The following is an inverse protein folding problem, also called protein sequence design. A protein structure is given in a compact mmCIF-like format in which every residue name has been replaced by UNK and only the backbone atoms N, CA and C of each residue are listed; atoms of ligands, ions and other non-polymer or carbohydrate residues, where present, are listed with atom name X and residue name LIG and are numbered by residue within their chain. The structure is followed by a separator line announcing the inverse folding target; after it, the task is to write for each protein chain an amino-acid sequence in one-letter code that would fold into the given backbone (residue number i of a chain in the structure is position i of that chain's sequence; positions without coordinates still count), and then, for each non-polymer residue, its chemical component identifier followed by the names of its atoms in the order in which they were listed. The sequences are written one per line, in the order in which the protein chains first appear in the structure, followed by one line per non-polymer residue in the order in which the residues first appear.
data_IF_961736878379
#
_entry.id   IF_961736878379
#
_cell.length_a   1.000
_cell.length_b   1.000
_cell.length_c   1.000
_cell.angle_alpha   90.00
_cell.angle_beta   90.00
_cell.angle_gamma   90.00
#
_symmetry.space_group_name_H-M   'P 1'
#
loop_
_entity.id
_entity.type
_entity.pdbx_description
1 polymer ?
#
# COMPACT_ATOMS: atom_id res chain seq x y z
N UNK A 1 13.75 -6.70 9.45
CA UNK A 1 13.62 -5.90 7.93
C UNK A 1 14.23 -4.67 8.15
N UNK A 2 14.93 -4.17 7.85
CA UNK A 2 15.43 -2.62 7.99
C UNK A 2 15.46 -1.80 6.19
N UNK A 3 14.69 -0.80 5.98
CA UNK A 3 14.62 -0.04 5.25
C UNK A 3 15.35 1.31 5.02
N UNK A 4 15.89 1.95 4.19
CA UNK A 4 16.83 2.89 3.93
C UNK A 4 16.20 4.05 3.33
N UNK A 5 14.89 4.22 2.78
CA UNK A 5 14.30 4.89 2.11
C UNK A 5 12.39 4.41 2.70
N UNK A 6 11.61 5.57 2.23
CA UNK A 6 10.01 5.54 2.65
C UNK A 6 9.71 4.73 1.03
N UNK A 7 10.71 5.02 0.13
CA UNK A 7 9.96 4.20 -1.57
C UNK A 7 10.37 2.53 -1.27
N UNK A 8 11.64 1.96 -0.71
CA UNK A 8 11.73 1.25 -0.63
C UNK A 8 11.06 0.14 0.60
N UNK A 9 10.77 0.70 1.61
CA UNK A 9 9.52 0.09 2.19
C UNK A 9 8.11 0.13 1.60
N UNK A 10 7.69 1.00 1.01
CA UNK A 10 6.63 0.82 -0.23
C UNK A 10 6.52 0.14 -0.94
N UNK A 11 8.10 -0.02 -1.85
CA UNK A 11 7.95 -0.97 -2.49
C UNK A 11 7.63 -2.31 -2.12
N UNK A 12 8.33 -2.82 -1.14
CA UNK A 12 8.27 -4.19 -0.52
C UNK A 12 6.98 -4.29 0.08
N UNK A 13 5.91 -3.63 0.50
CA UNK A 13 4.59 -3.56 0.91
C UNK A 13 3.89 -3.75 -0.04
N UNK A 14 4.19 -3.81 -1.31
CA UNK A 14 3.18 -3.71 -2.66
C UNK A 14 3.62 -4.98 -3.50
N UNK A 15 4.72 -5.61 -3.18
CA UNK A 15 5.56 -6.62 -3.70
C UNK A 15 4.78 -8.20 -2.59
N UNK A 16 4.58 -7.67 -1.40
CA UNK A 16 3.94 -8.66 -0.35
C UNK A 16 2.77 -8.58 -0.54
N UNK A 17 1.83 -8.05 -0.56
CA UNK A 17 0.51 -7.57 -0.91
C UNK A 17 0.01 -8.38 -2.19
N UNK A 18 0.75 -7.88 -3.14
CA UNK A 18 0.77 -8.83 -4.58
C UNK A 18 0.89 -10.57 -4.43
N UNK A 19 1.97 -10.39 -3.89
CA UNK A 19 1.91 -12.17 -3.37
C UNK A 19 1.30 -12.69 -3.10
N UNK A 20 0.49 -11.73 -1.66
CA UNK A 20 -0.85 -12.39 -1.12
C UNK A 20 -2.06 -12.59 -1.64
N UNK A 21 -2.49 -11.09 -2.77
CA UNK A 21 -3.44 -11.06 -3.88
C UNK A 21 -3.64 -12.39 -4.86
N UNK A 22 -2.61 -13.03 -5.17
CA UNK A 22 -2.43 -14.03 -6.10
C UNK A 22 -2.34 -15.23 -5.33
N UNK A 23 -1.81 -15.70 -3.98
CA UNK A 23 -2.62 -16.70 -3.21
C UNK A 23 -3.97 -17.18 -2.77
N UNK A 24 -4.31 -15.77 -2.36
CA UNK A 24 -5.62 -15.34 -2.01
C UNK A 24 -6.88 -13.92 -3.06
N UNK A 25 -6.94 -14.45 -4.27
CA UNK A 25 -7.95 -13.33 -5.07
C UNK A 25 -9.07 -12.92 -4.73
N UNK A 26 -9.76 -13.83 -3.50
CA UNK A 26 -11.19 -13.59 -2.69
C UNK A 26 -11.27 -12.39 -2.15
N UNK A 27 -10.36 -11.74 -1.43
CA UNK A 27 -10.20 -11.23 -0.52
C UNK A 27 -10.29 -9.96 -0.99
N UNK A 28 -11.24 -8.79 -1.08
CA UNK A 28 -11.27 -7.61 -1.61
C UNK A 28 -10.01 -6.80 -0.49
N UNK A 29 -9.89 -6.70 0.43
CA UNK A 29 -8.97 -5.94 0.91
C UNK A 29 -7.95 -5.31 0.96
N UNK A 30 -7.32 -6.73 -0.45
CA UNK A 30 -5.59 -6.71 -0.55
C UNK A 30 -5.76 -5.82 -1.88
N UNK A 31 -6.92 -5.89 -2.82
CA UNK A 31 -6.89 -4.84 -3.95
C UNK A 31 -6.94 -3.61 -3.13
N UNK A 32 -7.98 -3.12 -2.16
CA UNK A 32 -7.99 -1.60 -1.54
C UNK A 32 -6.90 -1.46 -1.07
N UNK A 33 -5.67 -2.56 -0.72
CA UNK A 33 -4.28 -2.27 0.47
C UNK A 33 -3.34 -1.98 -1.25
N UNK A 34 -3.29 -2.78 -2.10
CA UNK A 34 -2.51 -2.34 -3.12
C UNK A 34 -2.76 -1.16 -3.96
N UNK A 35 -4.01 -0.49 -3.70
CA UNK A 35 -4.42 0.96 -4.57
C UNK A 35 -3.99 1.95 -3.84
N UNK A 36 -3.75 1.94 -2.06
CA UNK A 36 -3.43 3.02 -1.50
C UNK A 36 -1.96 3.08 -1.62
N UNK A 37 -1.35 1.46 -1.30
CA UNK A 37 0.32 1.64 -2.03
C UNK A 37 0.40 2.05 -3.46
N UNK A 38 0.06 1.59 -4.59
CA UNK A 38 0.47 2.44 -5.44
C UNK A 38 0.12 4.00 -5.60
N UNK A 39 -1.01 4.64 -4.87
CA UNK A 39 -1.45 5.95 -4.62
C UNK A 39 -0.42 6.25 -3.82
N UNK A 40 0.62 6.03 -3.14
CA UNK A 40 1.63 7.05 -2.09
C UNK A 40 2.73 6.73 -2.75
N UNK A 41 2.94 5.94 -3.47
CA UNK A 41 4.20 5.65 -4.37
C UNK A 41 4.30 6.20 -5.58
N UNK A 42 3.03 7.04 -6.61
CA UNK A 42 2.89 7.32 -7.12
C UNK A 42 3.11 8.91 -7.10
N UNK A 43 2.58 9.38 -5.72
CA UNK A 43 3.04 10.71 -4.72
C UNK A 43 4.40 10.56 -4.56
N UNK A 44 5.13 9.59 -3.97
CA UNK A 44 6.77 9.78 -3.36
C UNK A 44 7.46 10.00 -4.71
N UNK A 45 7.10 9.51 -6.18
CA UNK A 45 7.53 9.49 -7.46
C UNK A 45 7.44 10.78 -8.08
N UNK A 46 6.37 11.40 -7.86
CA UNK A 46 6.57 12.89 -8.33
C UNK A 46 5.33 12.71 -9.54
N UNK A 47 4.82 11.73 -9.57
CA UNK A 47 4.23 11.44 -10.85
C UNK A 47 2.65 11.96 -10.22
N UNK A 48 2.45 11.41 -9.51
CA UNK A 48 0.58 12.06 -9.34
C UNK A 48 1.07 13.70 -8.05
N UNK A 49 0.69 14.59 -8.90
CA UNK A 49 1.05 15.60 -7.98
C UNK A 49 -0.39 15.80 -7.10
N UNK A 50 -1.14 15.68 -7.08
CA UNK A 50 -2.91 15.79 -6.11
C UNK A 50 -2.54 15.17 -4.93
N UNK A 51 -2.27 15.42 -4.17
CA UNK A 51 -1.83 15.09 -2.37
C UNK A 51 -2.90 15.06 -1.52
N UNK A 52 -4.04 15.75 -1.95
CA UNK A 52 -5.40 15.48 -1.54
C UNK A 52 -5.69 14.44 -0.80
N UNK A 53 -5.54 13.01 -1.25
CA UNK A 53 -5.96 11.87 -0.87
C UNK A 53 -5.10 11.26 0.44
N UNK A 54 -4.10 11.72 0.79
CA UNK A 54 -3.53 11.25 1.90
C UNK A 54 -4.05 11.16 2.82
N UNK A 55 -4.60 12.43 3.23
CA UNK A 55 -5.42 12.44 4.89
C UNK A 55 -6.45 11.04 4.82
N UNK A 56 -7.15 10.44 3.37
CA UNK A 56 -8.34 9.77 3.40
C UNK A 56 -7.65 8.12 3.50
N UNK A 57 -6.34 7.80 3.14
CA UNK A 57 -5.55 6.76 3.46
C UNK A 57 -6.10 6.06 5.04
N UNK A 58 -6.83 4.44 4.59
CA UNK A 58 -7.01 3.86 5.59
C UNK A 58 -6.14 2.83 5.95
N UNK A 59 -4.80 2.94 5.34
CA UNK A 59 -3.79 1.69 5.40
C UNK A 59 -3.38 1.00 6.29
N UNK A 60 -3.59 1.81 7.86
CA UNK A 60 -2.48 2.04 9.21
C UNK A 60 -4.18 1.18 9.91
N UNK A 61 -5.47 1.66 9.64
CA UNK A 61 -6.80 1.04 9.93
C UNK A 61 -7.18 -0.35 9.44
N UNK A 62 -6.99 -0.43 8.57
CA UNK A 62 -6.98 -1.88 8.13
C UNK A 62 -6.14 -2.81 7.90
N UNK A 63 -4.43 -2.45 8.48
CA UNK A 63 -3.61 -3.42 8.68
C UNK A 63 -3.97 -3.83 9.82
N UNK A 64 -4.39 -2.45 10.98
CA UNK A 64 -4.44 -3.71 12.68
C UNK A 64 -6.17 -4.53 12.47
N UNK A 65 -7.10 -3.97 11.63
CA UNK A 65 -8.15 -4.98 11.80
C UNK A 65 -7.97 -6.33 10.83
N UNK A 66 -7.00 -6.44 9.93
CA UNK A 66 -7.41 -7.30 9.09
C UNK A 66 -5.89 -7.82 9.15
N UNK A 67 -5.01 -8.00 9.87
CA UNK A 67 -3.94 -8.36 10.27
C UNK A 67 -3.12 -8.59 11.67
N UNK A 68 -3.71 -7.91 12.03
CA UNK A 68 -3.46 -8.24 13.57
C UNK A 68 -4.04 -9.36 14.42
#
# INVERSE_FOLDING_TARGET
MKFETSIEFIGHAIALIKERTARHPAFPVYAAFLNQLLYMKSVFEGVERDKSRLHKLSIGALAAKEFE
#
